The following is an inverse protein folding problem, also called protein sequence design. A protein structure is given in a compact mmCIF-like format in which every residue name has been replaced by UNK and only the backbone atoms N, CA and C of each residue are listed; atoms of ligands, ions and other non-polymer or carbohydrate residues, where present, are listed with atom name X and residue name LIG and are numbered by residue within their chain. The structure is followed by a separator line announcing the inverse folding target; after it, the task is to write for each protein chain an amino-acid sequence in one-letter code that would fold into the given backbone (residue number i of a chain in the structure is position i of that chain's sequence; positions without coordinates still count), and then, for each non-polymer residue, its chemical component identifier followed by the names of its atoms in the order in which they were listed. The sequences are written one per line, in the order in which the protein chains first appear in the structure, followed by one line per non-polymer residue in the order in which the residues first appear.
data_IF_867699244411
#
_entry.id   IF_867699244411
#
_cell.length_a   1.000
_cell.length_b   1.000
_cell.length_c   1.000
_cell.angle_alpha   90.00
_cell.angle_beta   90.00
_cell.angle_gamma   90.00
#
_symmetry.space_group_name_H-M   'P 1'
#
loop_
_entity.id
_entity.type
_entity.pdbx_description
1 polymer ?
#
# COMPACT_ATOMS: atom_id res chain seq x y z
N UNK A 1 30.35 6.36 2.81
CA UNK A 1 28.98 6.27 2.92
C UNK A 1 28.52 4.46 3.04
N UNK A 2 27.90 3.82 3.79
CA UNK A 2 27.72 2.97 3.72
C UNK A 2 26.83 2.57 2.67
N UNK A 3 26.89 1.11 1.80
CA UNK A 3 26.18 0.41 0.80
C UNK A 3 24.65 -0.38 1.51
N UNK A 4 23.38 -0.28 0.79
CA UNK A 4 23.12 -1.11 1.45
C UNK A 4 23.14 -2.62 1.04
N UNK A 5 23.09 -3.40 2.07
CA UNK A 5 23.58 -4.87 1.89
C UNK A 5 22.07 -5.57 1.55
N UNK A 6 21.55 -5.63 -0.17
CA UNK A 6 20.67 -5.82 -0.88
C UNK A 6 20.00 -6.92 -0.23
N UNK A 7 20.74 -8.21 -0.67
CA UNK A 7 20.18 -9.85 -0.34
C UNK A 7 19.91 -10.11 1.20
N UNK A 8 20.87 -9.43 1.93
CA UNK A 8 20.55 -9.62 3.51
C UNK A 8 19.48 -9.36 3.79
N UNK A 9 19.15 -7.96 3.86
CA UNK A 9 18.14 -6.67 3.70
C UNK A 9 16.51 -6.93 3.24
N UNK A 10 17.05 -7.63 2.28
CA UNK A 10 15.83 -8.02 1.33
C UNK A 10 15.35 -9.66 1.62
N UNK A 11 15.83 -10.26 1.88
CA UNK A 11 15.54 -11.92 2.82
C UNK A 11 15.58 -11.68 3.91
N UNK A 12 15.35 -10.87 5.03
CA UNK A 12 14.89 -10.11 6.36
C UNK A 12 13.27 -9.78 6.11
N UNK A 13 13.54 -8.96 5.27
CA UNK A 13 12.09 -8.24 4.37
C UNK A 13 11.43 -9.78 4.16
N UNK A 14 11.27 -10.37 3.24
CA UNK A 14 10.31 -11.26 3.03
C UNK A 14 10.26 -12.81 4.20
N UNK A 15 10.94 -12.72 4.84
CA UNK A 15 10.67 -13.51 5.63
C UNK A 15 10.07 -12.98 7.23
N UNK A 16 10.04 -11.45 7.26
CA UNK A 16 9.14 -10.60 8.39
C UNK A 16 7.78 -11.16 8.23
N UNK A 17 6.80 -11.12 7.18
CA UNK A 17 5.68 -11.76 7.23
C UNK A 17 5.29 -13.14 7.80
N UNK A 18 6.21 -13.92 7.80
CA UNK A 18 6.15 -15.44 8.71
C UNK A 18 6.33 -15.46 10.39
N UNK A 19 8.05 -14.32 10.14
CA UNK A 19 8.12 -13.81 11.79
C UNK A 19 7.31 -13.06 12.14
N UNK A 20 6.55 -13.08 12.04
CA UNK A 20 5.34 -11.59 12.76
C UNK A 20 4.06 -11.95 12.56
N UNK A 21 3.79 -13.26 12.02
CA UNK A 21 2.28 -13.65 11.96
C UNK A 21 1.54 -13.51 12.94
N UNK A 22 2.18 -13.86 14.34
CA UNK A 22 1.15 -13.64 15.62
C UNK A 22 1.23 -12.16 16.11
N UNK A 23 2.17 -11.32 16.06
CA UNK A 23 2.04 -10.21 16.52
C UNK A 23 1.35 -9.00 15.79
N UNK A 24 1.14 -9.53 14.90
CA UNK A 24 0.49 -8.62 13.57
C UNK A 24 -0.81 -8.85 12.70
N UNK A 25 -0.62 -10.45 11.97
CA UNK A 25 -1.55 -11.06 11.43
C UNK A 25 -3.12 -10.42 11.99
N UNK A 26 -3.25 -11.39 13.52
CA UNK A 26 -4.69 -10.76 13.99
C UNK A 26 -5.06 -8.99 13.86
N UNK A 27 -4.40 -8.15 13.79
CA UNK A 27 -4.88 -7.06 13.63
C UNK A 27 -5.20 -6.81 11.98
N UNK A 28 -4.45 -7.27 11.45
CA UNK A 28 -4.40 -7.41 10.03
C UNK A 28 -5.96 -8.04 9.66
N UNK A 29 -6.25 -8.84 9.94
CA UNK A 29 -7.40 -9.91 10.06
C UNK A 29 -8.45 -8.78 10.61
N UNK A 30 -8.61 -8.56 11.59
CA UNK A 30 -9.82 -7.48 11.96
C UNK A 30 -9.87 -6.39 11.38
N UNK A 31 -8.95 -5.74 11.21
CA UNK A 31 -8.97 -4.05 9.90
C UNK A 31 -9.78 -4.67 8.62
N UNK A 32 -9.19 -5.81 8.46
CA UNK A 32 -9.75 -6.13 6.63
C UNK A 32 -11.17 -6.50 6.75
N UNK A 33 -11.22 -7.51 7.41
CA UNK A 33 -12.88 -7.77 8.09
C UNK A 33 -13.87 -6.76 8.38
N UNK A 34 -13.18 -5.60 8.76
CA UNK A 34 -13.92 -4.39 9.52
C UNK A 34 -14.08 -3.41 8.16
N UNK A 35 -13.06 -3.61 7.15
CA UNK A 35 -13.34 -2.97 5.90
C UNK A 35 -14.41 -3.55 5.09
N UNK A 36 -14.44 -4.86 4.89
CA UNK A 36 -15.37 -6.07 4.42
C UNK A 36 -16.43 -5.52 4.80
N UNK A 37 -16.98 -5.94 6.09
CA UNK A 37 -18.16 -4.89 7.07
C UNK A 37 -18.49 -3.67 6.89
N UNK A 38 -17.64 -2.68 6.80
CA UNK A 38 -18.30 -1.46 6.20
C UNK A 38 -18.66 -1.15 4.55
N UNK A 39 -17.90 -1.80 3.68
CA UNK A 39 -17.93 -1.60 2.43
C UNK A 39 -19.46 -2.31 1.88
N UNK A 40 -19.70 -3.75 2.47
CA UNK A 40 -21.41 -4.27 2.58
C UNK A 40 -22.37 -3.46 2.95
N UNK A 41 -21.80 -2.59 4.01
CA UNK A 41 -22.90 -1.75 5.23
C UNK A 41 -23.00 -0.64 4.20
N UNK A 42 -22.54 -0.08 3.69
CA UNK A 42 -22.58 0.98 1.94
C UNK A 42 -23.23 0.45 0.41
N UNK A 43 -22.68 -1.05 0.36
CA UNK A 43 -22.78 -1.40 -0.82
C UNK A 43 -24.62 -1.43 -0.92
N UNK A 44 -24.86 -2.10 0.26
CA UNK A 44 -26.81 -2.51 0.58
C UNK A 44 -27.40 -1.87 0.49
N UNK A 45 -26.49 -0.43 0.95
CA UNK A 45 -27.85 0.62 0.67
C UNK A 45 -28.04 1.78 -0.30
N UNK A 46 -27.28 1.27 -1.20
CA UNK A 46 -27.35 1.76 -2.81
C UNK A 46 -28.11 1.31 -3.72
N UNK A 47 -28.42 -0.66 -3.10
CA UNK A 47 -28.91 -1.51 -4.15
C UNK A 47 -30.22 -1.71 -3.83
N UNK A 48 -30.84 -1.21 -2.72
CA UNK A 48 -32.04 -0.75 -2.33
C UNK A 48 -32.98 0.01 -3.28
N UNK A 49 -32.17 0.87 -3.50
CA UNK A 49 -33.39 1.64 -4.11
C UNK A 49 -33.16 2.37 -5.83
N UNK A 50 -34.25 1.93 -6.57
CA UNK A 50 -34.30 2.22 -7.96
C UNK A 50 -35.19 3.62 -8.06
N UNK A 51 -34.44 4.38 -8.72
CA UNK A 51 -34.97 5.98 -9.21
C UNK A 51 -34.33 7.00 -8.62
N UNK A 52 -34.62 8.07 -8.22
CA UNK A 52 -34.26 9.52 -8.03
C UNK A 52 -34.37 9.31 -6.99
N UNK A 53 -34.99 8.21 -5.63
CA UNK A 53 -34.92 8.15 -4.48
C UNK A 53 -33.29 7.63 -3.91
N UNK A 54 -32.72 6.50 -4.76
CA UNK A 54 -31.74 6.03 -4.63
C UNK A 54 -30.69 7.27 -4.46
N UNK A 55 -30.99 8.30 -5.28
CA UNK A 55 -29.84 9.36 -5.52
C UNK A 55 -29.84 9.99 -4.29
N UNK A 56 -30.81 10.02 -3.94
CA UNK A 56 -31.43 11.02 -2.17
C UNK A 56 -30.59 9.84 -1.25
N UNK A 57 -30.94 8.48 -1.38
CA UNK A 57 -30.26 7.68 -0.42
C UNK A 57 -28.84 7.84 -0.18
N UNK A 58 -27.98 7.70 -1.14
CA UNK A 58 -26.65 7.51 -1.23
C UNK A 58 -25.85 9.08 -0.81
N UNK A 59 -26.84 10.22 -1.19
CA UNK A 59 -26.18 11.31 -0.60
C UNK A 59 -26.58 11.12 0.91
N UNK A 60 -27.52 10.97 1.26
CA UNK A 60 -27.72 11.18 2.87
C UNK A 60 -26.78 10.22 3.45
N UNK A 61 -26.37 8.65 2.79
CA UNK A 61 -25.84 8.02 3.78
C UNK A 61 -23.83 7.99 3.20
N UNK A 62 -23.50 8.92 2.33
CA UNK A 62 -22.60 9.61 1.87
C UNK A 62 -21.56 10.13 3.27
N UNK A 63 -22.11 10.78 4.62
CA UNK A 63 -21.49 10.93 5.40
C UNK A 63 -20.94 9.84 6.50
N UNK A 64 -21.79 8.67 6.62
CA UNK A 64 -21.36 7.56 7.27
C UNK A 64 -20.39 6.91 6.35
N UNK A 65 -20.69 7.11 5.31
CA UNK A 65 -19.29 6.26 4.31
C UNK A 65 -18.25 6.80 4.30
N UNK A 66 -18.14 7.93 4.34
CA UNK A 66 -16.54 9.02 4.86
C UNK A 66 -15.88 8.95 5.99
N UNK A 67 -16.77 9.22 7.15
CA UNK A 67 -16.53 8.76 8.52
C UNK A 67 -15.95 7.46 8.59
N UNK A 68 -16.59 6.42 8.63
CA UNK A 68 -16.50 4.89 8.66
C UNK A 68 -14.96 4.71 7.32
N UNK A 69 -14.99 5.35 6.38
CA UNK A 69 -13.75 5.26 5.66
C UNK A 69 -12.80 5.81 6.41
N UNK A 70 -13.11 7.36 6.71
CA UNK A 70 -11.72 7.66 7.78
C UNK A 70 -11.07 6.74 8.99
N UNK A 71 -12.19 6.11 9.79
CA UNK A 71 -11.85 5.64 11.04
C UNK A 71 -11.07 4.45 10.48
N UNK A 72 -11.17 3.68 9.15
CA UNK A 72 -10.69 2.47 8.66
C UNK A 72 -9.70 3.21 8.05
N UNK A 73 -9.24 4.06 7.74
CA UNK A 73 -7.49 4.97 7.08
C UNK A 73 -6.65 5.31 8.47
N UNK A 74 -7.37 6.25 9.66
CA UNK A 74 -6.70 5.72 10.58
C UNK A 74 -6.33 4.60 11.53
N UNK A 75 -7.09 3.42 11.23
CA UNK A 75 -7.02 1.87 11.98
C UNK A 75 -5.91 1.83 10.73
N UNK A 76 -5.68 1.59 9.54
CA UNK A 76 -4.21 0.90 8.81
C UNK A 76 -3.21 1.99 9.26
N UNK A 77 -3.10 3.17 9.40
CA UNK A 77 -1.97 4.16 10.08
C UNK A 77 -1.35 3.70 11.11
N UNK A 78 -2.54 3.48 12.03
CA UNK A 78 -2.28 2.74 14.29
C UNK A 78 -1.43 1.47 13.10
N UNK A 79 -1.83 0.72 12.33
CA UNK A 79 -1.36 -0.70 12.28
C UNK A 79 0.00 -0.68 11.42
N UNK A 80 0.07 0.22 10.43
CA UNK A 80 1.29 0.61 9.77
C UNK A 80 2.89 0.69 10.78
N UNK A 81 1.91 1.91 11.41
CA UNK A 81 3.31 2.28 13.03
C UNK A 81 3.63 1.25 13.87
N UNK A 82 2.84 0.44 14.27
CA UNK A 82 2.85 -0.92 15.25
C UNK A 82 3.57 -1.70 14.37
N UNK A 83 3.45 -1.88 12.84
CA UNK A 83 4.44 -2.73 12.03
C UNK A 83 5.69 -2.54 12.15
N UNK A 84 5.82 -1.17 12.15
CA UNK A 84 7.47 -0.58 11.91
C UNK A 84 7.94 -0.34 13.20
N UNK A 85 6.74 -0.90 14.40
CA UNK A 85 7.97 -0.06 15.99
C UNK A 85 8.29 -2.03 16.45
N UNK A 86 6.94 -3.37 15.66
CA UNK A 86 7.25 -4.44 16.03
C UNK A 86 8.30 -4.71 15.73
N UNK A 87 8.58 -4.52 13.89
CA UNK A 87 9.51 -5.13 13.75
C UNK A 87 10.95 -4.32 13.92
N UNK A 88 10.62 -3.25 14.38
CA UNK A 88 12.04 -2.42 14.69
C UNK A 88 12.70 -3.22 16.27
N UNK A 89 11.37 -3.78 17.16
CA UNK A 89 11.63 -4.34 18.95
C UNK A 89 11.79 -3.33 19.38
N UNK A 90 10.68 -2.46 19.26
CA UNK A 90 10.54 -1.35 20.46
C UNK A 90 9.75 -2.34 21.36
N UNK A 91 9.92 -1.74 23.23
CA UNK A 91 9.93 -2.19 24.09
C UNK A 91 8.21 -2.04 24.53
N UNK A 92 8.13 -0.92 23.70
CA UNK A 92 6.27 -0.31 23.90
C UNK A 92 6.20 -0.11 22.55
N UNK A 93 5.46 -1.11 21.84
CA UNK A 93 5.28 -0.96 20.47
C UNK A 93 3.86 0.01 20.64
N UNK A 94 2.94 -0.85 21.19
CA UNK A 94 1.46 -0.38 21.27
C UNK A 94 1.26 1.04 21.79
N UNK A 95 2.60 2.16 21.99
CA UNK A 95 2.21 3.33 22.09
C UNK A 95 1.90 4.38 20.57
N UNK A 96 0.84 4.30 19.83
CA UNK A 96 0.81 4.76 18.99
C UNK A 96 0.69 5.99 19.02
N UNK A 97 0.12 6.52 19.69
CA UNK A 97 -0.16 8.54 19.75
C UNK A 97 0.11 8.89 18.73
N UNK A 98 1.21 9.48 19.48
CA UNK A 98 2.08 10.39 18.65
C UNK A 98 3.15 10.16 17.39
N UNK A 99 3.59 8.81 17.31
CA UNK A 99 3.99 7.96 16.32
C UNK A 99 3.01 8.24 15.07
N UNK A 100 2.04 7.84 15.41
CA UNK A 100 0.82 7.68 14.22
C UNK A 100 0.49 9.12 13.80
N UNK A 101 0.35 10.32 14.60
CA UNK A 101 0.30 11.29 13.87
C UNK A 101 1.38 12.15 13.37
N UNK A 102 2.62 11.83 13.34
CA UNK A 102 3.97 11.92 12.67
C UNK A 102 3.79 11.08 11.76
N UNK A 103 3.41 10.04 11.61
CA UNK A 103 3.27 8.94 10.56
C UNK A 103 2.19 9.73 9.38
N UNK A 104 1.14 10.17 9.92
CA UNK A 104 0.23 10.27 8.89
C UNK A 104 0.54 11.45 8.19
N UNK A 105 1.48 12.56 9.11
CA UNK A 105 1.63 13.84 8.30
C UNK A 105 2.56 13.29 7.42
N UNK A 106 3.39 12.54 7.56
CA UNK A 106 4.82 11.87 6.54
C UNK A 106 3.96 11.59 5.36
N UNK A 107 3.16 10.81 5.49
CA UNK A 107 2.43 9.91 4.66
C UNK A 107 1.54 10.75 3.13
N UNK A 108 1.25 11.87 4.13
CA UNK A 108 0.29 12.90 3.69
C UNK A 108 1.40 13.64 2.13
N UNK A 109 2.51 13.81 3.04
CA UNK A 109 3.45 14.44 1.80
C UNK A 109 3.52 13.76 1.20
N UNK A 110 3.52 11.74 0.49
CA UNK A 110 3.78 11.52 -0.58
C UNK A 110 2.31 10.96 -1.09
N UNK A 111 1.38 11.16 -0.20
CA UNK A 111 -0.02 10.81 -1.34
C UNK A 111 -0.48 11.69 -1.74
N UNK A 112 -0.24 13.52 -1.38
CA UNK A 112 -0.49 14.44 -2.30
C UNK A 112 -0.19 14.58 -3.42
N UNK A 113 1.09 14.50 -3.66
CA UNK A 113 1.86 14.02 -4.87
C UNK A 113 1.55 12.83 -5.85
N UNK A 114 0.96 11.94 -5.40
CA UNK A 114 0.68 10.98 -6.22
C UNK A 114 -0.89 11.04 -6.56
N UNK A 115 -1.82 11.31 -5.91
CA UNK A 115 -3.00 12.29 -5.98
C UNK A 115 -2.92 13.06 -7.22
N UNK A 116 -2.00 14.23 -7.21
CA UNK A 116 -1.98 15.02 -8.61
C UNK A 116 -1.22 14.29 -9.32
N UNK A 117 -0.56 13.68 -9.10
CA UNK A 117 0.09 12.84 -10.40
C UNK A 117 -1.71 11.97 -11.19
N UNK A 118 -2.29 11.39 -10.00
CA UNK A 118 -2.95 10.30 -10.74
C UNK A 118 -4.21 10.90 -11.22
N UNK A 119 -4.66 12.50 -10.55
CA UNK A 119 -5.79 13.32 -11.48
C UNK A 119 -4.95 13.78 -12.26
N UNK A 120 -3.80 13.95 -12.92
CA UNK A 120 -3.66 14.92 -13.98
C UNK A 120 -3.48 13.49 -15.27
N UNK A 121 -3.35 12.23 -14.72
CA UNK A 121 -2.63 11.08 -15.42
C UNK A 121 -4.15 10.93 -16.24
N UNK A 122 -5.48 10.89 -15.04
CA UNK A 122 -6.61 10.91 -15.72
C UNK A 122 -7.28 11.81 -16.32
N UNK A 123 -6.94 13.48 -16.20
CA UNK A 123 -7.55 14.24 -17.15
C UNK A 123 -6.80 13.93 -18.82
N UNK A 124 -5.89 13.88 -18.42
CA UNK A 124 -4.68 13.72 -20.08
C UNK A 124 -5.86 12.76 -20.58
N UNK A 125 -5.81 11.26 -19.83
CA UNK A 125 -6.37 10.32 -20.78
C UNK A 125 -8.15 10.51 -20.98
N UNK A 126 -8.89 11.19 -20.33
CA UNK A 126 -9.94 11.68 -20.50
C UNK A 126 -9.92 12.78 -21.62
N UNK A 127 -9.14 13.65 -21.68
CA UNK A 127 -8.77 14.62 -22.42
C UNK A 127 -8.23 14.08 -24.51
N UNK A 128 -7.93 12.76 -24.30
CA UNK A 128 -7.64 12.34 -25.01
C UNK A 128 -8.74 11.59 -25.93
N UNK A 129 -9.61 10.70 -25.48
CA UNK A 129 -10.94 10.36 -25.72
C UNK A 129 -11.78 11.30 -26.29
N UNK A 130 -11.84 12.91 -25.93
CA UNK A 130 -12.05 13.56 -26.28
C UNK A 130 -12.19 14.62 -27.43
N UNK A 131 -10.77 14.41 -27.64
CA UNK A 131 -9.77 15.00 -29.30
C UNK A 131 -10.13 14.05 -30.46
N UNK A 132 -10.49 13.18 -30.17
CA UNK A 132 -10.32 12.21 -31.81
C UNK A 132 -8.98 12.54 -32.62
N UNK A 133 -7.94 12.22 -31.86
CA UNK A 133 -6.47 12.42 -32.80
C UNK A 133 -6.29 11.52 -33.58
N UNK A 134 -5.84 12.01 -34.70
CA UNK A 134 -5.20 11.27 -35.78
C UNK A 134 -4.71 9.78 -35.92
N UNK A 135 -4.69 9.36 -36.54
CA UNK A 135 -4.78 7.54 -36.75
C UNK A 135 -2.91 7.43 -37.37
N UNK A 136 -1.70 8.36 -37.59
CA UNK A 136 -0.80 8.17 -37.97
C UNK A 136 0.47 8.39 -36.63
N UNK A 137 -0.21 8.41 -35.62
CA UNK A 137 0.82 8.67 -34.18
C UNK A 137 0.33 7.43 -33.51
N UNK A 138 1.66 6.12 -32.55
CA UNK A 138 1.59 5.11 -32.08
C UNK A 138 0.11 5.12 -31.39
N UNK A 139 -0.83 4.06 -31.29
CA UNK A 139 -2.19 4.42 -30.88
C UNK A 139 -2.05 4.95 -29.38
N UNK A 140 -2.58 6.15 -29.63
CA UNK A 140 -2.78 7.05 -27.96
C UNK A 140 -2.50 6.14 -26.91
N UNK A 141 -3.19 5.36 -26.45
CA UNK A 141 -3.55 4.16 -25.66
C UNK A 141 -1.67 3.53 -25.58
N UNK A 142 -0.93 3.72 -26.07
CA UNK A 142 0.39 2.66 -26.70
C UNK A 142 1.42 4.12 -25.92
N UNK A 143 1.32 5.41 -26.29
CA UNK A 143 2.13 6.24 -26.01
C UNK A 143 1.76 6.87 -24.81
N UNK A 144 0.62 6.70 -24.09
CA UNK A 144 -0.24 6.89 -22.99
C UNK A 144 0.52 5.93 -22.04
N UNK A 145 0.59 4.78 -22.70
CA UNK A 145 0.71 3.79 -21.16
C UNK A 145 2.23 3.71 -21.25
N UNK A 146 3.00 3.76 -21.80
CA UNK A 146 4.51 3.88 -21.84
C UNK A 146 4.83 5.44 -20.73
N UNK A 147 3.72 6.36 -21.10
CA UNK A 147 3.63 7.64 -20.23
C UNK A 147 3.68 7.36 -18.62
N UNK A 148 2.89 6.04 -18.56
CA UNK A 148 2.24 5.94 -17.13
C UNK A 148 3.10 4.84 -16.88
N UNK A 149 3.87 4.37 -17.06
CA UNK A 149 4.72 3.31 -16.48
C UNK A 149 5.88 4.40 -16.21
N UNK A 150 6.44 5.39 -17.31
CA UNK A 150 7.44 5.94 -16.30
C UNK A 150 7.23 6.67 -15.08
N UNK A 151 5.68 7.41 -15.22
CA UNK A 151 5.33 8.23 -14.45
C UNK A 151 5.49 7.26 -12.92
N UNK A 152 4.90 5.98 -12.86
CA UNK A 152 4.89 4.62 -11.63
C UNK A 152 6.14 4.57 -11.43
N UNK A 153 7.25 4.26 -12.03
CA UNK A 153 8.46 4.05 -12.51
C UNK A 153 8.99 5.31 -11.30
N UNK A 154 8.98 6.33 -12.00
CA UNK A 154 9.56 7.93 -11.06
C UNK A 154 8.95 7.66 -9.63
N UNK A 155 7.62 7.83 -9.63
CA UNK A 155 7.25 7.49 -8.25
C UNK A 155 7.78 6.60 -7.30
N UNK A 156 7.77 5.16 -7.79
CA UNK A 156 8.26 4.33 -6.84
C UNK A 156 9.86 4.56 -6.51
N UNK A 157 10.66 4.98 -7.46
CA UNK A 157 11.87 5.64 -7.14
C UNK A 157 11.98 6.48 -6.46
N UNK A 158 11.00 7.69 -6.41
CA UNK A 158 10.78 8.87 -5.46
C UNK A 158 10.26 7.94 -3.75
N UNK A 159 9.21 7.30 -4.09
CA UNK A 159 8.94 6.55 -2.86
C UNK A 159 9.79 5.49 -2.11
N UNK A 160 10.49 4.84 -2.72
CA UNK A 160 11.16 4.26 -1.80
C UNK A 160 12.92 5.13 -1.45
N UNK A 161 13.24 5.98 -1.91
CA UNK A 161 13.69 6.77 -1.24
C UNK A 161 13.87 7.53 -0.13
N UNK A 162 12.17 8.49 -0.25
CA UNK A 162 11.84 9.18 0.79
C UNK A 162 10.96 8.27 1.68
N UNK A 163 10.33 6.90 1.17
CA UNK A 163 10.13 6.63 2.25
C UNK A 163 10.52 5.68 3.61
N UNK A 164 11.88 5.85 3.91
CA UNK A 164 12.72 5.49 4.89
C UNK A 164 12.18 6.95 6.04
N UNK A 165 11.45 7.65 5.30
CA UNK A 165 10.91 8.95 6.65
C UNK A 165 9.82 8.40 7.30
N UNK A 166 9.42 6.80 6.60
CA UNK A 166 7.85 6.62 7.35
C UNK A 166 8.45 5.86 8.49
N UNK A 167 9.15 4.61 8.27
CA UNK A 167 9.74 4.16 9.79
C UNK A 167 10.37 5.31 11.04
N UNK A 168 11.61 6.19 10.19
CA UNK A 168 11.55 7.21 11.16
C UNK A 168 10.44 7.97 11.90
N UNK A 169 9.51 8.18 11.27
CA UNK A 169 8.25 8.96 11.89
C UNK A 169 7.53 8.05 13.02
N UNK A 170 6.97 6.37 12.33
CA UNK A 170 6.46 5.89 13.51
C UNK A 170 7.74 5.47 14.74
N UNK A 171 9.27 5.58 14.00
CA UNK A 171 10.13 5.28 15.60
C UNK A 171 10.63 7.05 16.11
N UNK A 172 9.74 7.36 15.85
CA UNK A 172 9.63 9.20 16.43
C UNK A 172 11.25 9.75 16.32
N UNK A 173 11.88 9.77 15.19
CA UNK A 173 13.20 10.61 14.79
C UNK A 173 12.07 11.69 14.70
N UNK A 174 13.51 12.83 14.95
CA UNK A 174 13.25 14.00 14.78
C UNK A 174 13.68 14.24 13.25
N UNK A 175 12.81 15.23 12.85
CA UNK A 175 12.96 15.36 11.08
C UNK A 175 12.98 14.16 10.13
N UNK A 176 12.15 13.51 10.22
CA UNK A 176 12.30 12.17 9.58
C UNK A 176 12.23 12.49 7.87
N UNK A 177 11.14 13.31 7.33
CA UNK A 177 11.59 13.37 5.99
C UNK A 177 13.37 13.32 5.87
N UNK A 178 14.16 14.65 6.67
CA UNK A 178 15.53 14.66 6.25
C UNK A 178 16.17 13.54 6.59
N UNK A 179 15.45 12.83 7.63
CA UNK A 179 16.84 11.83 8.07
C UNK A 179 16.57 10.89 6.80
N UNK A 180 15.55 10.33 6.65
CA UNK A 180 14.46 9.15 5.58
C UNK A 180 15.87 9.63 3.95
N UNK A 181 16.20 11.25 3.31
CA UNK A 181 16.77 11.79 2.41
C UNK A 181 18.21 11.17 2.60
N UNK A 182 18.76 11.30 4.05
CA UNK A 182 20.54 11.46 3.82
C UNK A 182 20.77 9.94 4.17
N UNK A 183 19.95 9.04 4.83
CA UNK A 183 19.57 8.05 4.68
C UNK A 183 19.44 6.98 3.47
N UNK A 184 19.05 7.56 2.77
CA UNK A 184 19.04 6.90 1.34
C UNK A 184 20.18 7.37 0.22
N UNK A 185 20.89 8.55 0.55
CA UNK A 185 21.60 9.01 -0.34
C UNK A 185 22.38 7.96 -0.99
N UNK A 186 23.16 8.07 -2.01
CA UNK A 186 24.09 7.21 -2.92
C UNK A 186 23.34 6.17 -3.07
N UNK A 187 21.99 5.80 -2.46
CA UNK A 187 21.63 3.77 -2.30
C UNK A 187 19.91 3.82 -3.12
N UNK A 188 19.74 4.65 -3.82
CA UNK A 188 18.59 5.33 -4.38
C UNK A 188 18.30 3.83 -5.27
N UNK A 189 19.40 3.59 -5.98
CA UNK A 189 18.93 1.98 -6.84
C UNK A 189 18.80 1.09 -6.53
N UNK A 190 19.74 0.87 -4.86
CA UNK A 190 19.65 -0.66 -4.64
C UNK A 190 18.13 -0.40 -3.82
N UNK A 191 18.17 0.42 -2.87
CA UNK A 191 16.74 0.60 -2.50
C UNK A 191 15.50 0.39 -3.37
N UNK A 192 15.54 0.76 -4.97
CA UNK A 192 14.40 0.54 -5.59
C UNK A 192 14.73 -0.94 -6.42
N UNK A 193 15.77 -1.79 -6.41
CA UNK A 193 16.22 -2.76 -6.84
C UNK A 193 15.15 -3.90 -5.91
N UNK A 194 15.55 -4.05 -4.62
CA UNK A 194 15.27 -4.60 -3.33
C UNK A 194 13.33 -4.45 -3.51
N UNK A 195 12.89 -3.19 -3.54
CA UNK A 195 11.78 -3.07 -3.64
C UNK A 195 11.03 -3.65 -4.56
N UNK A 196 11.68 -3.90 -6.04
CA UNK A 196 10.94 -4.56 -6.52
C UNK A 196 10.71 -6.07 -6.83
N UNK A 197 11.96 -6.24 -6.12
CA UNK A 197 12.16 -7.76 -6.02
C UNK A 197 10.76 -8.29 -4.60
N UNK A 198 10.82 -7.69 -3.82
CA UNK A 198 9.48 -7.47 -2.96
C UNK A 198 8.31 -7.85 -3.77
N UNK A 199 8.17 -6.27 -4.35
CA UNK A 199 6.80 -6.45 -5.42
C UNK A 199 6.36 -7.75 -6.00
N UNK A 200 7.89 -8.38 -7.03
CA UNK A 200 7.92 -9.32 -7.74
C UNK A 200 7.42 -10.89 -6.66
N UNK A 201 8.12 -10.62 -5.75
CA UNK A 201 7.50 -11.39 -4.32
C UNK A 201 6.22 -11.49 -3.46
N UNK A 202 5.57 -10.70 -3.94
CA UNK A 202 3.99 -10.07 -3.51
C UNK A 202 3.27 -10.67 -4.59
N UNK A 203 3.43 -10.54 -5.94
CA UNK A 203 2.82 -10.73 -7.39
C UNK A 203 2.99 -12.59 -6.91
N UNK A 204 4.33 -12.94 -7.17
CA UNK A 204 4.34 -14.62 -6.79
C UNK A 204 3.31 -15.13 -6.03
N UNK A 205 3.56 -14.55 -4.45
CA UNK A 205 2.33 -15.18 -3.48
C UNK A 205 0.87 -14.99 -3.83
N UNK A 206 0.80 -13.72 -4.54
CA UNK A 206 -1.03 -13.60 -4.87
C UNK A 206 -1.16 -14.60 -5.74
N UNK A 207 -0.31 -15.07 -6.91
CA UNK A 207 -0.52 -15.93 -8.11
C UNK A 207 -0.78 -17.34 -7.19
N UNK A 208 0.31 -17.54 -6.71
CA UNK A 208 -0.11 -19.29 -6.08
C UNK A 208 -1.02 -19.19 -5.29
N UNK A 209 -1.40 -18.35 -4.34
CA UNK A 209 -2.87 -17.83 -3.13
C UNK A 209 -3.99 -18.31 -4.17
N UNK A 210 -4.04 -17.84 -5.71
CA UNK A 210 -5.02 -17.73 -6.15
C UNK A 210 -5.14 -19.08 -6.88
N UNK A 211 -4.15 -19.66 -7.73
CA UNK A 211 -3.74 -20.75 -8.16
C UNK A 211 -4.20 -22.02 -7.05
N UNK A 212 -3.81 -21.60 -5.82
CA UNK A 212 -4.26 -22.74 -5.48
C UNK A 212 -5.26 -22.66 -4.21
N UNK A 213 -6.37 -21.27 -4.18
CA UNK A 213 -7.48 -21.41 -3.73
C UNK A 213 -8.44 -21.89 -5.20
N UNK A 214 -7.99 -22.16 -6.39
CA UNK A 214 -8.74 -22.48 -7.38
C UNK A 214 -8.67 -23.81 -7.68
N UNK A 215 -7.39 -24.79 -7.18
CA UNK A 215 -6.98 -26.13 -7.18
C UNK A 215 -8.21 -26.64 -5.92
N UNK A 216 -8.54 -26.02 -5.51
CA UNK A 216 -9.34 -26.31 -3.89
C UNK A 216 -10.67 -26.27 -4.17
N UNK A 217 -11.20 -25.72 -5.33
CA UNK A 217 -12.82 -25.16 -6.11
C UNK A 217 -13.13 -24.31 -4.38
N UNK A 218 -12.26 -23.32 -4.57
CA UNK A 218 -12.46 -22.42 -3.59
C UNK A 218 -12.81 -21.07 -4.08
N UNK A 219 -11.97 -20.91 -5.11
CA UNK A 219 -12.16 -19.68 -6.07
C UNK A 219 -12.54 -20.24 -7.53
N UNK A 220 -13.34 -19.77 -8.32
CA UNK A 220 -13.74 -19.80 -9.60
C UNK A 220 -12.30 -19.00 -10.58
N UNK A 221 -11.53 -19.65 -11.20
CA UNK A 221 -10.95 -18.84 -11.85
C UNK A 221 -10.38 -20.17 -13.07
N UNK A 222 -10.48 -19.49 -13.95
CA UNK A 222 -10.96 -17.84 -14.84
C UNK A 222 -12.41 -17.55 -14.47
N UNK A 223 -12.38 -16.43 -14.05
CA UNK A 223 -13.98 -16.30 -14.19
C UNK A 223 -15.24 -16.26 -15.08
N UNK A 224 -16.10 -16.87 -14.59
CA UNK A 224 -17.13 -17.02 -15.71
C UNK A 224 -17.88 -15.56 -15.86
N UNK A 225 -18.81 -15.52 -16.92
CA UNK A 225 -19.19 -14.18 -17.21
C UNK A 225 -19.92 -13.77 -15.74
N UNK A 226 -20.73 -15.13 -15.56
CA UNK A 226 -21.39 -14.99 -13.84
C UNK A 226 -20.47 -14.19 -13.05
N UNK A 227 -19.33 -14.39 -12.69
CA UNK A 227 -18.96 -13.96 -11.41
C UNK A 227 -17.93 -13.02 -11.56
N UNK A 228 -17.87 -11.90 -12.70
CA UNK A 228 -17.79 -10.42 -12.86
C UNK A 228 -18.83 -9.60 -12.18
N UNK A 229 -19.92 -10.22 -12.60
CA UNK A 229 -21.30 -9.61 -12.02
C UNK A 229 -20.91 -9.84 -9.98
N UNK A 230 -20.39 -10.99 -9.72
CA UNK A 230 -20.59 -11.20 -8.31
C UNK A 230 -19.48 -10.49 -8.19
N UNK A 231 -18.87 -9.56 -8.23
CA UNK A 231 -17.84 -8.88 -7.97
C UNK A 231 -18.23 -7.79 -6.58
N UNK A 232 -19.97 -7.16 -7.10
CA UNK A 232 -21.09 -6.85 -6.85
C UNK A 232 -21.41 -7.19 -5.30
N UNK A 233 -21.12 -8.76 -5.21
CA UNK A 233 -21.37 -9.98 -3.61
C UNK A 233 -20.26 -10.25 -3.31
N UNK A 234 -18.70 -9.56 -3.57
CA UNK A 234 -17.85 -10.22 -2.81
C UNK A 234 -18.10 -9.64 -0.93
N UNK A 235 -18.86 -9.81 -0.63
CA UNK A 235 -19.23 -9.03 0.74
C UNK A 235 -19.98 -10.22 1.43
N UNK A 236 -20.62 -11.22 0.65
CA UNK A 236 -21.12 -12.24 1.22
C UNK A 236 -20.59 -13.41 1.71
N UNK A 237 -20.25 -13.46 2.89
CA UNK A 237 -19.48 -14.63 3.57
C UNK A 237 -20.09 -15.86 3.57
N UNK A 238 -21.15 -16.07 3.05
CA UNK A 238 -21.42 -17.70 2.81
C UNK A 238 -21.05 -18.37 1.62
N UNK A 239 -21.32 -17.02 0.69
CA UNK A 239 -20.69 -17.96 -0.79
C UNK A 239 -19.05 -18.41 -0.37
N UNK A 240 -18.62 -19.25 -1.15
CA UNK A 240 -17.18 -20.08 -1.04
C UNK A 240 -16.01 -19.25 -1.16
N UNK A 241 -17.00 -18.91 -2.63
CA UNK A 241 -15.86 -18.02 -3.79
C UNK A 241 -15.52 -16.77 -3.19
N UNK A 242 -16.63 -15.77 -2.73
CA UNK A 242 -16.20 -14.59 -1.93
C UNK A 242 -15.31 -15.10 -0.77
N UNK A 243 -15.61 -15.94 -0.06
CA UNK A 243 -14.62 -16.24 1.04
C UNK A 243 -13.63 -16.28 0.72
N UNK A 244 -13.62 -17.38 -0.31
CA UNK A 244 -11.92 -17.39 -1.13
C UNK A 244 -11.15 -16.43 -1.54
N UNK A 245 -11.52 -15.56 -2.01
CA UNK A 245 -11.13 -14.05 -2.97
C UNK A 245 -10.70 -13.23 -1.47
N UNK A 246 -11.43 -13.01 -0.83
CA UNK A 246 -11.65 -12.59 0.51
C UNK A 246 -10.01 -12.98 0.92
N UNK A 247 -10.24 -14.38 1.34
CA UNK A 247 -8.84 -14.97 2.01
C UNK A 247 -7.68 -14.80 1.60
N UNK A 248 -7.67 -14.98 0.01
CA UNK A 248 -6.61 -14.49 -0.75
C UNK A 248 -5.94 -13.46 -0.60
N UNK A 249 -6.77 -12.34 -0.52
CA UNK A 249 -6.77 -11.13 -0.56
C UNK A 249 -6.68 -10.18 0.72
N UNK A 250 -6.71 -11.04 2.02
CA UNK A 250 -6.09 -10.22 3.07
C UNK A 250 -4.69 -11.36 3.49
N UNK A 251 -4.68 -12.33 2.78
CA UNK A 251 -3.48 -12.82 3.07
C UNK A 251 -2.51 -12.24 2.07
N UNK A 252 -2.67 -12.10 0.76
CA UNK A 252 -1.76 -11.14 0.32
C UNK A 252 -1.18 -9.34 0.57
N UNK A 253 -2.66 -8.64 1.11
CA UNK A 253 -2.27 -7.59 1.44
C UNK A 253 -1.08 -7.90 2.98
N UNK A 254 -1.61 -8.23 3.65
CA UNK A 254 -0.72 -9.07 4.82
C UNK A 254 0.64 -9.04 4.56
N UNK A 255 0.90 -10.12 3.89
CA UNK A 255 2.34 -10.38 3.29
C UNK A 255 2.92 -9.03 2.56
N UNK A 256 2.03 -8.70 1.61
CA UNK A 256 2.83 -7.53 0.95
C UNK A 256 2.86 -6.13 1.97
N UNK A 257 2.32 -5.68 2.81
CA UNK A 257 2.30 -4.42 3.87
C UNK A 257 3.43 -4.75 4.52
N UNK A 258 3.55 -6.44 5.25
CA UNK A 258 4.34 -6.51 6.25
C UNK A 258 5.85 -6.79 5.59
N UNK A 259 5.80 -7.28 4.41
CA UNK A 259 7.21 -7.07 3.55
C UNK A 259 8.04 -6.17 3.56
N UNK A 260 6.87 -5.36 2.43
CA UNK A 260 6.93 -3.45 2.40
C UNK A 260 7.64 -2.82 3.50
N UNK A 261 6.80 -2.89 4.60
CA UNK A 261 7.35 -2.08 6.21
C UNK A 261 8.37 -2.85 7.04
N UNK A 262 8.63 -4.17 6.52
CA UNK A 262 10.03 -4.50 7.28
C UNK A 262 11.41 -4.28 6.32
N UNK A 263 10.95 -4.05 5.10
CA UNK A 263 12.22 -3.97 4.40
C UNK A 263 12.60 -1.95 4.36
N UNK A 264 11.57 -0.94 4.78
CA UNK A 264 12.12 0.20 4.95
C UNK A 264 12.40 0.04 6.15
N UNK A 265 12.41 -1.00 6.85
CA UNK A 265 12.46 -0.68 8.58
C UNK A 265 13.88 -1.01 8.50
N UNK A 266 14.60 -2.11 8.21
CA UNK A 266 15.64 -3.31 7.78
C UNK A 266 16.30 -1.86 7.30
N UNK A 267 16.03 -1.32 6.01
CA UNK A 267 16.63 -0.38 5.14
C UNK A 267 17.13 0.54 6.05
N UNK A 268 16.49 1.92 6.42
CA UNK A 268 16.65 2.55 7.66
C UNK A 268 17.87 1.60 8.88
N UNK A 269 17.51 1.00 9.46
CA UNK A 269 18.81 0.36 10.49
C UNK A 269 20.23 0.36 9.70
N UNK A 270 20.39 -0.31 8.13
CA UNK A 270 20.98 -0.92 7.34
C UNK A 270 22.41 0.93 7.10
N UNK A 271 21.41 1.68 7.19
CA UNK A 271 21.83 3.03 6.39
C UNK A 271 21.88 4.27 7.53
N UNK A 272 21.78 3.62 8.54
CA UNK A 272 21.85 4.68 9.79
C UNK A 272 23.19 4.98 9.85
N UNK A 273 24.31 4.60 9.77
CA UNK A 273 25.44 5.15 9.75
C UNK A 273 25.71 6.67 9.01
N UNK A 274 24.87 6.55 7.96
CA UNK A 274 24.73 7.46 6.57
C UNK A 274 24.55 8.89 6.97
N UNK A 275 23.69 8.91 8.15
CA UNK A 275 22.91 10.02 9.27
C UNK A 275 23.99 10.78 10.18
N UNK A 276 24.48 9.42 10.73
CA UNK A 276 25.80 10.06 12.29
C UNK A 276 26.64 10.28 11.19
N UNK A 277 27.24 9.78 10.50
CA UNK A 277 28.56 10.55 9.59
C UNK A 277 28.25 12.06 9.07
N UNK A 278 27.02 11.91 8.13
CA UNK A 278 26.89 12.93 7.96
C UNK A 278 26.11 14.47 8.76
N UNK A 279 25.95 13.84 10.02
CA UNK A 279 25.88 14.79 11.39
C UNK A 279 27.33 15.32 11.14
N UNK A 280 27.98 14.61 11.92
CA UNK A 280 29.58 14.85 12.48
C UNK A 280 30.31 15.53 11.93
N UNK A 281 30.40 15.64 10.52
CA UNK A 281 30.82 16.41 9.05
C UNK A 281 30.30 17.29 9.32
N UNK A 282 29.12 17.98 9.18
CA UNK A 282 28.36 19.44 9.27
C UNK A 282 28.80 20.29 10.62
N UNK A 283 28.99 19.01 11.73
CA UNK A 283 29.51 20.10 12.92
C UNK A 283 31.01 20.68 12.66
N UNK A 284 31.60 19.92 11.90
CA UNK A 284 33.44 20.10 11.68
C UNK A 284 33.71 21.06 10.39
N UNK A 285 32.59 21.93 10.07
CA UNK A 285 32.87 22.62 8.95
C UNK A 285 32.01 23.90 8.93
#
# INVERSE_FOLDING_TARGET
MVKLPVLETTGHALTAPFRYVWPLFPFYLVLQLGMVGVMGAVSSVGASADGDVGLAVETANLPLAIAAGFVLFIAFIMLAVLTHRVIAGVEEPWQLGRPSVSYFLVSLCFSLPLLAIILLAGMVSGGAMLTGAPAAAPPPSVALSLALIGIYVAFFFIFVRLGLALPAAALEQPKPLLLGYRASSGNGWRLFGCFMLIVIAAMIVSTVLTLLGSGLGIIDWPPTDENVQGLANAFDLSDPDAFGILTVNVLTNYFTTVASTAFLTYSLRALWPNVEGGAAAASAG
#
